data_IF_275825054579
#
_entry.id   IF_275825054579
#
_cell.length_a   1.000
_cell.length_b   1.000
_cell.length_c   1.000
_cell.angle_alpha   90.00
_cell.angle_beta   90.00
_cell.angle_gamma   90.00
#
_symmetry.space_group_name_H-M   'P 1'
#
loop_
_entity.id
_entity.type
_entity.pdbx_description
1 polymer ?
#
# COMPACT_ATOMS: atom_id res chain seq x y z
N UNK A 1 2.78 -21.61 1.55
CA UNK A 1 4.01 -20.44 1.85
C UNK A 1 2.91 -19.15 2.45
N UNK A 2 3.17 -19.22 4.49
CA UNK A 2 2.54 -18.36 5.07
C UNK A 2 2.90 -16.96 4.53
N UNK A 3 1.89 -15.92 4.07
CA UNK A 3 2.51 -14.51 4.04
C UNK A 3 2.56 -13.72 5.19
N UNK A 4 3.62 -13.68 6.14
CA UNK A 4 3.85 -13.51 7.41
C UNK A 4 4.35 -11.68 6.89
N UNK A 5 3.05 -11.12 6.04
CA UNK A 5 3.28 -9.67 5.39
C UNK A 5 3.15 -8.75 6.73
N UNK A 6 3.94 -8.03 7.07
CA UNK A 6 3.30 -6.43 7.59
C UNK A 6 2.76 -5.25 7.26
N UNK A 7 2.98 -5.39 5.57
CA UNK A 7 1.95 -4.04 5.06
C UNK A 7 1.47 -4.37 3.50
N UNK A 8 0.66 -3.80 3.05
CA UNK A 8 0.46 -4.40 1.48
C UNK A 8 1.52 -3.43 0.60
N UNK A 9 1.89 -4.21 -0.32
CA UNK A 9 3.03 -4.06 -1.28
C UNK A 9 2.47 -2.92 -3.09
N UNK A 10 2.65 -2.16 -3.54
CA UNK A 10 2.52 -1.70 -4.66
C UNK A 10 3.40 -1.49 -5.52
N UNK A 11 3.18 -2.10 -6.78
CA UNK A 11 4.19 -2.20 -7.72
C UNK A 11 4.10 -1.02 -8.50
N UNK A 12 5.97 -0.38 -8.19
CA UNK A 12 6.13 0.88 -9.20
C UNK A 12 7.12 0.38 -9.87
N UNK A 13 7.47 1.20 -10.82
CA UNK A 13 8.65 0.78 -11.60
C UNK A 13 9.31 2.67 -11.95
N UNK A 14 10.15 3.22 -10.68
CA UNK A 14 10.34 4.26 -10.64
C UNK A 14 12.21 4.04 -10.27
N UNK A 15 13.08 5.12 -10.64
CA UNK A 15 14.58 5.21 -10.52
C UNK A 15 14.43 5.89 -9.00
N UNK A 16 14.95 5.16 -8.08
CA UNK A 16 15.85 5.28 -6.54
C UNK A 16 17.61 5.52 -6.54
N UNK A 17 17.94 6.14 -5.48
CA UNK A 17 19.39 5.86 -5.58
C UNK A 17 19.55 5.40 -3.96
N UNK A 18 20.73 4.31 -3.83
CA UNK A 18 21.05 3.58 -2.57
C UNK A 18 22.58 3.85 -2.64
N UNK A 19 22.34 4.98 -0.95
CA UNK A 19 23.52 5.34 -0.29
C UNK A 19 24.31 4.66 0.48
N UNK A 20 25.30 4.04 0.68
CA UNK A 20 26.17 3.63 2.04
C UNK A 20 27.27 3.22 1.90
N UNK A 21 28.00 3.56 3.46
CA UNK A 21 29.47 3.36 2.85
C UNK A 21 29.48 2.47 2.54
N UNK A 22 30.96 2.13 2.00
CA UNK A 22 31.50 0.38 1.20
C UNK A 22 32.36 -0.10 2.20
N UNK A 23 32.79 0.59 3.62
CA UNK A 23 33.71 0.08 4.63
C UNK A 23 35.22 0.56 4.47
N UNK A 24 35.53 1.51 3.52
CA UNK A 24 36.72 2.12 3.51
C UNK A 24 36.11 4.35 3.79
N UNK A 25 35.14 4.25 4.15
CA UNK A 25 34.71 5.75 4.75
C UNK A 25 34.10 6.26 3.99
N UNK A 26 34.16 5.83 2.64
CA UNK A 26 33.73 6.19 1.65
C UNK A 26 32.49 6.10 0.72
N UNK A 27 31.42 7.01 0.52
CA UNK A 27 29.98 6.74 0.63
C UNK A 27 29.68 6.88 -0.72
N UNK A 28 29.23 5.83 -1.44
CA UNK A 28 28.68 4.89 -2.40
C UNK A 28 27.32 5.25 -3.14
N UNK A 29 27.30 5.87 -3.98
CA UNK A 29 25.57 5.72 -4.45
C UNK A 29 25.41 4.87 -5.68
N UNK A 30 24.27 3.99 -5.32
CA UNK A 30 24.13 3.15 -6.47
C UNK A 30 22.19 3.24 -7.26
N UNK A 31 22.44 3.50 -8.72
CA UNK A 31 20.97 3.74 -9.08
C UNK A 31 20.37 2.94 -8.91
N UNK A 32 18.87 2.13 -8.50
CA UNK A 32 18.36 1.29 -8.20
C UNK A 32 16.84 1.45 -9.11
N UNK A 33 15.87 0.27 -9.53
CA UNK A 33 14.80 0.44 -9.52
C UNK A 33 13.82 0.18 -8.30
N UNK A 34 13.14 1.42 -7.81
CA UNK A 34 12.59 0.67 -6.90
C UNK A 34 10.81 0.07 -7.59
N UNK A 35 10.62 -1.45 -7.07
CA UNK A 35 9.66 -2.37 -7.95
C UNK A 35 8.58 -2.08 -6.75
N UNK A 36 8.25 -1.63 -5.57
CA UNK A 36 6.86 -1.57 -5.05
C UNK A 36 7.68 -0.90 -3.68
N UNK A 37 6.25 0.12 -3.07
CA UNK A 37 6.37 0.43 -1.56
C UNK A 37 5.24 0.14 -0.54
N UNK A 38 5.66 -0.27 0.50
CA UNK A 38 4.77 -0.15 1.64
C UNK A 38 5.11 1.19 3.19
N UNK A 39 4.19 0.96 3.34
CA UNK A 39 4.67 1.74 4.35
C UNK A 39 5.73 1.31 5.54
N UNK A 40 6.25 -0.05 5.31
CA UNK A 40 7.01 -0.41 6.43
C UNK A 40 8.03 -1.12 5.73
N UNK A 41 8.47 -0.74 4.52
CA UNK A 41 9.16 -0.79 3.68
C UNK A 41 9.26 -1.11 2.09
N UNK A 42 10.26 -1.75 1.39
CA UNK A 42 10.34 -1.10 -0.35
C UNK A 42 10.92 -2.55 -0.90
N UNK A 43 10.86 -2.56 -1.98
CA UNK A 43 11.37 -4.19 -2.40
C UNK A 43 12.29 -3.13 -3.83
N UNK A 44 13.24 -3.34 -4.04
CA UNK A 44 14.29 -2.49 -5.15
C UNK A 44 15.03 -3.96 -6.10
N UNK A 45 15.06 -3.32 -7.09
CA UNK A 45 15.78 -4.20 -8.31
C UNK A 45 17.25 -3.17 -8.40
N UNK A 46 18.01 -3.80 -7.97
CA UNK A 46 19.69 -3.20 -8.34
C UNK A 46 20.34 -3.17 -9.27
N UNK A 47 20.08 -1.73 -10.07
CA UNK A 47 20.70 -2.09 -11.84
C UNK A 47 22.25 -1.79 -11.96
N UNK A 48 23.15 -2.91 -11.08
CA UNK A 48 24.37 -3.22 -10.91
C UNK A 48 24.34 -4.45 -10.03
N UNK A 49 25.61 -4.79 -10.34
CA UNK A 49 26.05 -6.45 -9.94
C UNK A 49 26.96 -6.10 -8.24
N UNK A 50 26.87 -4.53 -8.10
CA UNK A 50 27.66 -4.20 -6.73
C UNK A 50 27.19 -4.52 -5.55
N UNK A 51 27.56 -5.04 -4.68
CA UNK A 51 27.46 -5.34 -2.84
C UNK A 51 26.56 -4.11 -2.66
N UNK A 52 25.60 -3.91 -2.33
CA UNK A 52 24.67 -3.60 -0.79
C UNK A 52 25.24 -3.37 0.52
N UNK A 53 25.29 -2.68 1.32
CA UNK A 53 25.24 -2.95 2.69
C UNK A 53 24.25 -3.75 2.86
N UNK A 54 23.96 -4.02 4.54
CA UNK A 54 22.98 -4.61 5.40
C UNK A 54 22.16 -3.04 5.67
N UNK A 55 22.62 -2.30 5.89
CA UNK A 55 22.10 -1.10 6.03
C UNK A 55 22.64 0.08 4.90
N UNK A 56 21.41 0.63 4.69
CA UNK A 56 21.78 1.89 3.56
C UNK A 56 20.78 2.84 3.83
N UNK A 57 20.78 3.80 3.08
CA UNK A 57 19.98 5.22 2.88
C UNK A 57 19.06 5.03 1.68
N UNK A 58 17.84 4.75 1.41
CA UNK A 58 17.63 5.12 -0.05
C UNK A 58 16.93 6.99 -0.23
N UNK A 59 16.85 6.85 -1.31
CA UNK A 59 16.71 8.09 -2.05
C UNK A 59 15.90 7.91 -2.96
N UNK A 60 14.49 8.40 -2.86
CA UNK A 60 13.74 8.72 -3.91
C UNK A 60 13.65 10.08 -4.52
N UNK A 61 13.16 9.56 -6.13
CA UNK A 61 13.11 10.86 -6.95
C UNK A 61 12.49 12.12 -6.49
N UNK A 62 11.56 12.30 -5.46
CA UNK A 62 11.79 13.42 -4.20
C UNK A 62 12.23 14.14 -3.51
N UNK A 63 13.28 13.49 -3.68
CA UNK A 63 14.43 13.83 -2.74
C UNK A 63 13.95 13.08 -0.98
N UNK A 64 13.42 12.34 -0.90
CA UNK A 64 13.18 11.70 0.51
C UNK A 64 13.91 10.67 0.35
N UNK A 65 14.65 10.98 1.88
CA UNK A 65 15.84 9.89 1.97
C UNK A 65 15.13 9.08 3.29
N UNK A 66 15.54 7.45 3.10
CA UNK A 66 14.76 6.87 4.33
C UNK A 66 16.25 5.56 4.44
N UNK A 67 16.15 5.67 5.86
CA UNK A 67 17.30 4.79 6.13
C UNK A 67 16.53 3.67 6.07
N UNK A 68 16.99 2.21 5.26
CA UNK A 68 16.67 0.92 4.96
C UNK A 68 17.50 0.14 6.04
N UNK A 69 17.10 -1.16 5.99
CA UNK A 69 17.88 -2.52 6.59
C UNK A 69 17.77 -3.41 6.00
N UNK A 70 18.18 -4.42 4.88
CA UNK A 70 18.31 -5.38 3.80
C UNK A 70 17.21 -6.29 4.86
N UNK A 71 15.88 -7.25 4.23
CA UNK A 71 15.25 -8.04 4.99
C UNK A 71 15.34 -9.35 4.35
N UNK A 72 15.75 -8.96 3.05
CA UNK A 72 16.18 -10.43 1.88
C UNK A 72 16.02 -10.25 0.70
N UNK A 73 17.53 -11.00 -0.16
CA UNK A 73 18.20 -10.74 -1.00
C UNK A 73 17.55 -11.57 -2.10
N UNK A 74 17.26 -11.84 -3.72
CA UNK A 74 17.23 -12.90 -4.44
C UNK A 74 17.78 -12.30 -5.53
N UNK A 75 18.78 -12.82 -6.39
CA UNK A 75 19.62 -12.12 -7.47
C UNK A 75 19.68 -10.51 -7.10
N UNK A 76 19.41 -9.81 -7.97
CA UNK A 76 19.24 -7.97 -8.37
C UNK A 76 18.17 -7.83 -7.23
N UNK A 77 17.12 -8.49 -6.67
CA UNK A 77 15.81 -8.25 -5.97
C UNK A 77 16.31 -7.68 -4.36
N UNK A 78 16.24 -6.93 -3.90
CA UNK A 78 16.83 -6.69 -2.21
C UNK A 78 15.01 -6.04 -1.54
N UNK A 79 14.77 -6.88 -0.88
CA UNK A 79 13.16 -6.46 0.31
C UNK A 79 13.84 -5.93 1.36
N UNK A 80 14.02 -4.63 1.34
CA UNK A 80 14.04 -3.82 2.76
C UNK A 80 12.80 -3.39 3.61
N UNK A 81 13.39 -3.21 4.92
CA UNK A 81 12.69 -2.60 5.63
C UNK A 81 13.01 -0.80 6.25
N UNK A 82 11.82 -0.44 6.35
CA UNK A 82 12.77 0.98 7.22
C UNK A 82 12.85 1.01 8.12
N UNK A 83 14.26 1.72 8.75
CA UNK A 83 15.03 1.25 9.59
C UNK A 83 13.99 1.99 11.27
N UNK A 84 13.17 2.85 11.10
CA UNK A 84 12.26 3.40 11.81
C UNK A 84 11.03 2.46 11.86
N UNK A 85 10.94 1.83 11.44
CA UNK A 85 9.85 0.51 11.24
C UNK A 85 8.68 1.13 10.42
N UNK A 86 8.33 2.10 10.36
CA UNK A 86 6.94 2.95 9.10
C UNK A 86 7.29 4.61 9.18
N UNK A 87 7.04 4.17 7.51
CA UNK A 87 7.22 5.72 7.02
C UNK A 87 5.76 6.43 7.80
N UNK A 88 5.95 7.89 7.93
CA UNK A 88 4.66 9.03 7.96
C UNK A 88 3.91 8.83 7.15
N UNK A 89 2.75 9.65 7.39
CA UNK A 89 1.66 9.76 6.52
C UNK A 89 2.19 11.01 5.65
N UNK A 90 3.12 11.41 5.84
CA UNK A 90 3.33 12.53 4.77
C UNK A 90 4.87 11.73 4.13
N UNK A 91 5.42 10.78 4.51
CA UNK A 91 6.60 10.28 3.58
C UNK A 91 5.89 8.80 2.64
N UNK A 92 4.79 8.55 3.29
CA UNK A 92 4.73 7.77 2.44
C UNK A 92 3.31 8.55 0.96
N UNK A 93 2.79 9.31 1.14
CA UNK A 93 2.50 10.80 0.35
C UNK A 93 3.61 10.56 -0.71
N UNK A 94 5.16 10.89 -0.26
CA UNK A 94 5.79 11.54 -1.41
C UNK A 94 6.59 10.20 -1.69
N UNK A 95 6.63 8.86 -1.25
CA UNK A 95 7.26 7.84 -1.65
C UNK A 95 5.65 7.16 -2.67
N UNK A 96 4.73 7.24 -1.63
CA UNK A 96 3.10 6.45 -3.31
C UNK A 96 3.18 7.64 -4.09
N UNK A 97 2.97 7.81 -5.36
CA UNK A 97 2.81 8.58 -6.40
C UNK A 97 1.13 9.06 -5.99
N UNK A 98 0.37 10.18 -6.02
CA UNK A 98 -1.03 10.57 -6.05
C UNK A 98 -1.46 9.60 -6.62
N UNK A 99 -1.19 9.05 -8.25
CA UNK A 99 -1.81 8.53 -8.82
C UNK A 99 -1.96 7.09 -7.97
N UNK A 100 -1.25 7.00 -7.47
CA UNK A 100 -0.95 5.29 -6.65
C UNK A 100 -1.87 4.99 -5.86
N UNK A 101 -2.06 6.78 -4.40
CA UNK A 101 -3.18 6.78 -3.89
C UNK A 101 -4.30 6.26 -4.47
N UNK A 102 -4.14 7.36 -5.53
CA UNK A 102 -5.77 7.49 -6.13
C UNK A 102 -6.39 5.58 -6.70
N UNK A 103 -5.20 5.04 -7.40
CA UNK A 103 -5.51 3.73 -7.58
C UNK A 103 -5.93 2.92 -6.45
N UNK A 104 -5.43 3.35 -5.36
CA UNK A 104 -5.80 2.20 -4.40
C UNK A 104 -7.58 2.53 -3.49
N UNK A 105 -7.42 3.88 -3.39
CA UNK A 105 -8.36 4.22 -3.02
C UNK A 105 -9.65 4.32 -4.50
N UNK A 106 -9.67 3.74 -5.82
CA UNK A 106 -10.16 3.17 -6.32
C UNK A 106 -10.61 1.74 -6.32
N UNK A 107 -9.95 1.40 -6.10
CA UNK A 107 -9.97 -0.27 -5.81
C UNK A 107 -10.73 -0.21 -4.59
N UNK A 108 -10.68 0.75 -3.59
CA UNK A 108 -11.79 0.23 -2.32
C UNK A 108 -12.50 0.84 -2.46
N UNK A 109 -12.69 1.69 -3.17
CA UNK A 109 -14.14 2.29 -3.70
C UNK A 109 -14.99 1.63 -5.11
N UNK A 110 -14.37 1.12 -5.54
CA UNK A 110 -14.86 -0.06 -6.43
C UNK A 110 -15.34 -1.33 -5.93
N UNK A 111 -14.82 -2.21 -4.92
CA UNK A 111 -15.10 -3.03 -3.81
C UNK A 111 -16.26 -2.41 -2.98
N UNK A 112 -16.47 -1.55 -2.30
CA UNK A 112 -17.43 -1.10 -1.57
C UNK A 112 -18.56 -0.62 -2.41
N UNK A 113 -18.25 -0.64 -4.03
CA UNK A 113 -19.71 -0.45 -4.59
C UNK A 113 -20.31 -2.21 -5.01
N UNK A 114 -19.43 -2.69 -5.18
CA UNK A 114 -19.90 -3.92 -5.27
C UNK A 114 -20.44 -4.90 -4.52
N UNK A 115 -20.12 -4.41 -3.09
CA UNK A 115 -20.78 -4.97 -1.78
C UNK A 115 -21.76 -4.49 -1.77
N UNK A 116 -22.61 -2.70 -1.78
CA UNK A 116 -23.41 -2.28 -1.62
C UNK A 116 -23.86 -2.62 -2.83
N UNK A 117 -24.52 -2.91 -4.02
CA UNK A 117 -25.11 -3.58 -4.76
C UNK A 117 -25.51 -4.94 -4.93
N UNK A 118 -24.28 -6.20 -4.29
CA UNK A 118 -24.62 -7.08 -4.19
C UNK A 118 -25.48 -6.79 -2.78
N UNK A 119 -25.82 -5.99 -1.63
CA UNK A 119 -26.80 -6.12 -0.73
C UNK A 119 -28.04 -5.31 -1.37
N UNK A 120 -28.14 -4.65 -2.18
CA UNK A 120 -29.35 -3.61 -2.95
C UNK A 120 -29.57 -2.64 -2.68
N UNK A 121 -28.28 -2.29 -1.74
CA UNK A 121 -28.56 -0.61 -1.55
C UNK A 121 -28.37 0.60 -2.51
N UNK A 122 -28.91 1.55 -2.30
CA UNK A 122 -28.39 2.72 -3.29
C UNK A 122 -27.09 3.73 -2.61
N UNK A 123 -26.75 4.38 -3.04
CA UNK A 123 -25.59 4.99 -2.72
C UNK A 123 -26.11 6.19 -1.93
N UNK A 124 -26.94 6.48 -2.04
CA UNK A 124 -27.73 7.42 -1.14
C UNK A 124 -28.44 6.60 0.32
N UNK A 125 -28.91 5.52 0.34
CA UNK A 125 -29.63 4.59 1.40
C UNK A 125 -28.24 4.47 2.15
N UNK A 126 -26.91 4.37 1.42
CA UNK A 126 -25.95 3.61 2.15
C UNK A 126 -25.50 4.75 3.09
N UNK A 127 -25.21 5.97 2.48
CA UNK A 127 -24.97 7.33 3.11
C UNK A 127 -25.50 7.56 3.93
N UNK A 128 -26.86 7.53 4.16
CA UNK A 128 -28.08 7.44 5.13
C UNK A 128 -27.94 6.63 6.36
N UNK A 129 -27.74 5.26 6.16
CA UNK A 129 -27.42 4.35 6.80
C UNK A 129 -26.08 4.79 8.00
N UNK A 130 -24.43 5.15 7.04
CA UNK A 130 -23.47 5.15 7.45
C UNK A 130 -23.66 6.83 8.03
N UNK A 131 -24.27 7.69 8.08
CA UNK A 131 -24.18 8.98 8.69
C UNK A 131 -23.83 10.23 8.05
N UNK A 132 -23.46 9.98 6.47
CA UNK A 132 -22.93 10.82 5.88
C UNK A 132 -23.45 11.41 4.87
N UNK A 133 -23.02 12.83 3.92
CA UNK A 133 -23.45 13.40 3.31
C UNK A 133 -23.78 12.62 1.97
N UNK A 134 -25.06 12.87 1.61
CA UNK A 134 -25.43 11.84 0.10
C UNK A 134 -24.90 11.83 -0.79
N UNK A 135 -23.58 13.11 -1.07
CA UNK A 135 -22.73 12.55 -2.44
C UNK A 135 -21.18 12.18 -1.77
N UNK A 136 -21.14 11.75 -0.37
CA UNK A 136 -20.12 10.89 -0.20
C UNK A 136 -19.70 9.78 -0.65
N UNK A 137 -21.02 9.01 -0.62
CA UNK A 137 -20.02 7.53 -1.49
C UNK A 137 -20.07 7.62 -2.55
N UNK A 138 -20.58 8.23 -3.65
CA UNK A 138 -20.36 8.43 -5.14
C UNK A 138 -18.75 8.30 -5.22
N UNK A 139 -18.41 9.60 -4.19
CA UNK A 139 -17.06 10.43 -4.24
C UNK A 139 -16.04 8.98 -4.00
N UNK A 140 -16.71 8.32 -2.90
CA UNK A 140 -15.57 7.38 -2.47
C UNK A 140 -15.57 6.36 -2.96
N UNK A 141 -16.77 5.82 -3.84
CA UNK A 141 -16.60 4.51 -4.80
C UNK A 141 -15.88 4.76 -6.33
N UNK A 142 -15.63 6.22 -6.49
CA UNK A 142 -14.69 6.69 -7.37
C UNK A 142 -13.63 6.77 -6.84
N UNK A 143 -13.17 6.03 -5.89
CA UNK A 143 -11.72 6.73 -5.31
C UNK A 143 -11.68 8.76 -4.92
N UNK A 144 -12.55 9.14 -4.87
CA UNK A 144 -12.36 11.04 -5.18
C UNK A 144 -11.92 11.24 -3.90
N UNK A 145 -12.79 10.61 -2.90
CA UNK A 145 -13.01 11.05 -2.02
C UNK A 145 -12.60 9.73 -0.76
N UNK A 146 -11.39 10.00 0.21
CA UNK A 146 -10.70 9.07 1.31
C UNK A 146 -11.48 8.58 2.51
N UNK A 147 -11.95 7.73 2.24
CA UNK A 147 -12.89 6.85 3.61
C UNK A 147 -11.71 6.86 4.73
N UNK A 148 -12.71 7.20 6.05
CA UNK A 148 -11.92 7.54 6.73
C UNK A 148 -11.83 5.72 7.87
N UNK A 149 -11.41 5.22 8.17
CA UNK A 149 -10.88 4.14 8.57
C UNK A 149 -12.49 3.66 9.19
N UNK A 150 -12.31 4.07 10.58
CA UNK A 150 -13.99 4.04 11.61
C UNK A 150 -15.49 4.19 10.42
N UNK A 151 -14.98 5.20 9.44
CA UNK A 151 -16.52 4.59 8.15
C UNK A 151 -16.43 3.00 7.54
N UNK A 152 -14.89 3.05 7.18
CA UNK A 152 -14.79 1.66 6.54
C UNK A 152 -15.42 0.44 7.34
N UNK A 153 -15.12 0.26 8.86
CA UNK A 153 -15.47 -0.33 9.35
C UNK A 153 -16.86 -0.43 9.25
N UNK A 154 -17.40 0.69 9.75
CA UNK A 154 -19.20 0.73 9.34
C UNK A 154 -19.65 0.11 8.68
N UNK A 155 -19.09 0.31 6.88
CA UNK A 155 -18.98 0.04 5.58
C UNK A 155 -18.84 -1.54 6.08
N UNK A 156 -18.14 -1.78 6.41
CA UNK A 156 -17.80 -3.39 6.14
C UNK A 156 -19.06 -4.05 6.86
N UNK A 157 -19.37 -4.04 8.43
CA UNK A 157 -20.61 -4.32 9.16
C UNK A 157 -21.93 -4.34 8.49
N UNK A 158 -22.44 -2.94 7.94
CA UNK A 158 -23.84 -3.00 7.03
C UNK A 158 -23.89 -3.76 5.80
N UNK A 159 -22.59 -3.81 5.05
CA UNK A 159 -22.61 -5.00 4.05
C UNK A 159 -22.11 -5.97 4.31
N UNK A 160 -22.48 -6.71 6.11
CA UNK A 160 -21.56 -7.92 6.03
C UNK A 160 -20.45 -8.44 5.52
N UNK A 161 -19.43 -7.71 5.20
CA UNK A 161 -18.50 -8.32 4.44
C UNK A 161 -17.17 -7.94 5.29
N UNK A 162 -16.26 -8.74 5.34
CA UNK A 162 -14.67 -8.50 6.25
C UNK A 162 -14.15 -7.47 5.68
N UNK A 163 -13.65 -6.59 6.54
CA UNK A 163 -12.43 -5.32 6.37
C UNK A 163 -11.20 -5.61 5.50
N UNK A 164 -10.99 -6.78 5.44
CA UNK A 164 -10.26 -7.51 4.94
C UNK A 164 -10.50 -7.22 3.18
N UNK A 165 -11.59 -7.94 3.05
CA UNK A 165 -12.20 -7.82 1.77
C UNK A 165 -12.51 -6.57 1.41
N UNK A 166 -12.78 -5.78 1.80
CA UNK A 166 -12.58 -4.01 0.84
C UNK A 166 -11.23 -3.42 0.67
N UNK A 167 -10.26 -3.65 1.63
CA UNK A 167 -9.14 -3.57 1.54
C UNK A 167 -8.16 -4.04 0.98
N UNK A 168 -7.66 -4.87 1.17
CA UNK A 168 -6.94 -6.29 0.30
C UNK A 168 -7.21 -7.01 -0.53
N UNK A 169 -8.59 -6.74 -0.56
CA UNK A 169 -9.68 -7.60 -2.05
C UNK A 169 -9.64 -9.19 -1.89
N UNK A 170 -10.29 -9.84 -2.66
CA UNK A 170 -10.13 -11.24 -2.67
C UNK A 170 -9.15 -12.32 -1.97
N UNK A 171 -9.41 -12.97 -1.16
CA UNK A 171 -8.10 -13.57 -0.71
C UNK A 171 -7.99 -14.80 -1.38
N UNK A 172 -6.67 -15.05 -1.90
CA UNK A 172 -6.58 -16.35 -3.19
C UNK A 172 -6.40 -17.82 -2.00
N UNK A 173 -7.78 -18.20 -1.67
CA UNK A 173 -8.55 -19.66 -0.91
C UNK A 173 -9.65 -18.97 -0.54
N UNK A 174 -10.45 -17.97 -0.67
CA UNK A 174 -11.73 -17.91 0.22
C UNK A 174 -12.59 -18.54 -1.49
N UNK A 175 -13.61 -19.13 -0.78
CA UNK A 175 -14.48 -20.09 -1.61
C UNK A 175 -15.54 -18.97 -2.27
N UNK A 176 -15.45 -18.77 -3.48
CA UNK A 176 -16.91 -18.54 -3.72
C UNK A 176 -18.05 -18.51 -3.34
N UNK A 177 -18.65 -18.10 -2.50
CA UNK A 177 -19.90 -17.94 -1.87
C UNK A 177 -20.15 -18.14 -0.17
N UNK A 178 -18.75 -17.81 0.22
CA UNK A 178 -18.63 -18.01 1.76
C UNK A 178 -19.23 -16.01 1.91
N UNK A 179 -20.54 -15.38 2.32
CA UNK A 179 -21.06 -14.78 3.09
C UNK A 179 -20.26 -15.03 4.59
N UNK A 180 -19.70 -14.28 4.56
CA UNK A 180 -18.77 -13.79 5.82
C UNK A 180 -20.09 -13.14 7.04
N UNK A 181 -20.37 -14.55 8.01
CA UNK A 181 -21.30 -14.53 8.46
C UNK A 181 -21.25 -14.83 9.82
N UNK A 182 -20.62 -14.76 10.89
CA UNK A 182 -20.78 -14.44 12.32
C UNK A 182 -20.22 -13.39 12.84
#
# INVERSE_FOLDING_TARGET
MSEHRAAARHHTLRTGIVEFDNGTGSIISVPCTIRDVSGTGVRLALNSSLWVAEQFTLIFDSGLRKACRVAWRKGRLIGSAFADGYASPDEQAVMMTADEQARHRREIGARVRIARETRGYTEVQLAELIGVPPGFVSLAEKGEADIPLYQLMHIADLLLVSLDRLVAGPTPGGVPGEVDAA
#
